data_IF_541862261935
#
_entry.id   IF_541862261935
#
_cell.length_a   1.000
_cell.length_b   1.000
_cell.length_c   1.000
_cell.angle_alpha   90.00
_cell.angle_beta   90.00
_cell.angle_gamma   90.00
#
_symmetry.space_group_name_H-M   'P 1'
#
loop_
_entity.id
_entity.type
_entity.pdbx_description
1 polymer ?
#
# COMPACT_ATOMS: atom_id res chain seq x y z
N UNK A 1 -16.51 17.91 5.56
CA UNK A 1 -16.50 16.84 4.79
C UNK A 1 -15.92 15.75 5.23
N UNK A 2 -16.84 14.45 4.90
CA UNK A 2 -16.13 13.25 5.56
C UNK A 2 -14.77 12.79 5.74
N UNK A 3 -14.59 13.35 7.00
CA UNK A 3 -13.02 12.90 7.21
C UNK A 3 -12.41 11.21 8.16
N UNK A 4 -13.68 10.82 8.03
CA UNK A 4 -13.41 9.53 8.41
C UNK A 4 -12.29 8.17 7.70
N UNK A 5 -13.20 8.26 6.49
CA UNK A 5 -12.20 7.41 5.87
C UNK A 5 -10.54 7.73 5.31
N UNK A 6 -10.12 9.07 5.14
CA UNK A 6 -8.59 9.24 4.89
C UNK A 6 -8.15 9.18 6.42
N UNK A 7 -8.64 9.62 7.33
CA UNK A 7 -8.24 9.91 8.46
C UNK A 7 -8.00 8.40 9.21
N UNK A 8 -8.52 6.86 8.65
CA UNK A 8 -8.23 5.84 9.04
C UNK A 8 -7.31 5.32 7.94
N UNK A 9 -7.36 5.87 6.53
CA UNK A 9 -6.25 5.32 5.89
C UNK A 9 -4.28 5.83 6.50
N UNK A 10 -4.82 7.35 7.18
CA UNK A 10 -3.48 7.96 7.71
C UNK A 10 -3.06 7.02 8.84
N UNK A 11 -4.11 6.79 9.84
CA UNK A 11 -4.13 6.06 11.01
C UNK A 11 -3.16 4.84 10.77
N UNK A 12 -3.76 3.88 9.84
CA UNK A 12 -3.08 2.75 9.17
C UNK A 12 -1.32 2.66 9.17
N UNK A 13 -1.88 3.72 8.22
CA UNK A 13 -0.50 4.00 7.52
C UNK A 13 0.65 4.71 8.60
N UNK A 14 0.65 5.26 10.01
CA UNK A 14 1.09 5.88 10.65
C UNK A 14 1.96 4.20 11.39
N UNK A 15 0.76 3.77 12.10
CA UNK A 15 0.81 2.45 12.70
C UNK A 15 1.65 1.03 11.86
N UNK A 16 1.51 1.14 10.20
CA UNK A 16 2.57 0.43 9.46
C UNK A 16 3.89 1.08 9.76
N UNK A 17 4.32 2.27 9.96
CA UNK A 17 5.52 2.48 9.48
C UNK A 17 6.11 2.40 11.07
N UNK A 18 5.53 2.56 11.89
CA UNK A 18 5.42 2.09 13.52
C UNK A 18 6.21 0.56 13.74
N UNK A 19 5.52 -0.24 13.11
CA UNK A 19 5.66 -1.72 12.79
C UNK A 19 6.41 -1.81 11.91
N UNK A 20 6.38 -1.25 10.55
CA UNK A 20 7.59 -1.87 9.95
C UNK A 20 9.43 -1.05 10.10
N UNK A 21 9.32 -0.18 11.09
CA UNK A 21 10.21 0.59 11.38
C UNK A 21 11.43 1.41 10.25
N UNK A 22 10.65 0.99 9.26
CA UNK A 22 11.05 2.00 7.50
C UNK A 22 10.86 3.51 8.15
N UNK A 23 12.13 3.75 7.80
CA UNK A 23 12.12 5.18 7.88
C UNK A 23 11.73 6.60 7.00
N UNK A 24 11.64 6.01 5.72
CA UNK A 24 11.17 7.22 4.38
C UNK A 24 9.95 6.53 4.12
N UNK A 25 9.63 7.49 3.19
CA UNK A 25 8.21 7.97 2.85
C UNK A 25 6.71 8.95 3.64
N UNK A 26 6.15 9.45 2.96
CA UNK A 26 4.66 9.63 3.72
C UNK A 26 3.36 9.55 3.25
N UNK A 27 2.46 9.36 3.99
CA UNK A 27 1.17 9.60 3.89
C UNK A 27 0.93 10.56 2.85
N UNK A 28 1.41 11.46 3.10
CA UNK A 28 0.74 12.57 2.00
C UNK A 28 1.73 12.67 0.62
N UNK A 29 2.50 11.85 0.63
CA UNK A 29 3.36 11.36 -0.70
C UNK A 29 2.49 10.42 -1.49
N UNK A 30 1.64 9.68 -1.41
CA UNK A 30 1.00 8.75 -1.85
C UNK A 30 -0.43 9.20 -2.77
N UNK A 31 -0.29 8.64 -4.01
CA UNK A 31 -1.83 8.57 -4.23
C UNK A 31 -3.11 7.90 -4.23
N UNK A 32 -3.86 7.97 -3.69
CA UNK A 32 -5.02 6.68 -3.77
C UNK A 32 -6.06 6.69 -4.41
N UNK A 33 -5.79 5.96 -5.34
CA UNK A 33 -7.18 5.34 -6.40
C UNK A 33 -8.33 4.52 -6.14
N UNK A 34 -9.01 4.69 -5.94
CA UNK A 34 -10.32 3.66 -5.76
C UNK A 34 -10.68 3.21 -6.72
N UNK A 35 -10.38 1.86 -6.82
CA UNK A 35 -10.88 0.91 -8.37
C UNK A 35 -12.08 0.07 -7.64
N UNK A 36 -12.80 -0.69 -8.63
CA UNK A 36 -13.68 -1.37 -8.64
C UNK A 36 -12.64 -2.60 -8.14
N UNK A 37 -13.60 -3.73 -7.32
CA UNK A 37 -12.99 -4.54 -6.59
C UNK A 37 -12.15 -5.76 -6.84
N UNK A 38 -12.40 -5.72 -8.58
CA UNK A 38 -11.30 -6.41 -9.43
C UNK A 38 -11.14 -5.50 -11.31
N UNK A 39 -9.92 -4.84 -11.00
CA UNK A 39 -9.25 -4.69 -11.85
C UNK A 39 -7.85 -5.02 -12.95
N UNK A 40 -7.94 -4.40 -14.05
CA UNK A 40 -6.40 -4.61 -15.11
C UNK A 40 -5.12 -4.03 -13.98
N UNK A 41 -4.01 -5.29 -13.85
CA UNK A 41 -2.72 -4.77 -13.40
C UNK A 41 -1.79 -5.16 -14.05
N UNK A 42 -0.74 -4.10 -14.07
CA UNK A 42 0.84 -4.90 -14.33
C UNK A 42 1.24 -6.22 -14.21
N UNK A 43 1.14 -6.64 -12.93
CA UNK A 43 1.98 -8.18 -12.64
C UNK A 43 1.27 -9.22 -12.88
N UNK A 44 -0.10 -9.17 -12.98
CA UNK A 44 -0.86 -10.40 -13.55
C UNK A 44 -1.89 -10.22 -14.38
N UNK A 45 -1.43 -11.53 -15.24
CA UNK A 45 -2.13 -11.60 -16.58
C UNK A 45 -3.56 -11.93 -16.64
N UNK A 46 -4.17 -11.69 -15.37
CA UNK A 46 -5.63 -11.97 -15.21
C UNK A 46 -6.21 -9.91 -14.43
N UNK A 47 -6.89 -10.12 -13.49
CA UNK A 47 -7.27 -8.72 -12.34
C UNK A 47 -6.58 -8.87 -11.33
N UNK A 48 -6.21 -7.81 -10.60
CA UNK A 48 -5.64 -7.35 -9.23
C UNK A 48 -7.12 -6.83 -8.49
N UNK A 49 -7.12 -6.57 -7.25
CA UNK A 49 -7.82 -6.42 -6.07
C UNK A 49 -7.02 -5.33 -5.94
N UNK A 50 -5.18 -5.10 -5.58
CA UNK A 50 -4.51 -3.86 -4.95
C UNK A 50 -3.65 -3.95 -5.88
N UNK A 51 -2.78 -2.77 -6.34
CA UNK A 51 -1.69 -2.70 -6.84
C UNK A 51 -0.58 -0.88 -6.48
N UNK A 52 0.30 -1.52 -5.54
CA UNK A 52 1.15 -0.72 -5.49
C UNK A 52 1.74 -0.11 -6.62
N UNK A 53 1.71 1.09 -7.61
CA UNK A 53 2.64 1.49 -9.06
C UNK A 53 3.38 2.30 -8.68
N UNK A 54 4.64 1.95 -8.46
CA UNK A 54 5.73 2.82 -8.16
C UNK A 54 5.30 4.59 -9.32
N UNK A 55 5.82 5.58 -8.71
CA UNK A 55 6.89 6.01 -7.43
C UNK A 55 6.17 5.51 -6.40
N UNK A 56 4.49 6.43 -6.25
CA UNK A 56 3.92 6.34 -5.08
C UNK A 56 2.31 6.56 -5.00
N UNK A 57 1.73 5.32 -6.79
CA UNK A 57 0.06 5.59 -6.31
C UNK A 57 -0.07 4.23 -6.23
N UNK A 58 -0.92 4.33 -5.18
CA UNK A 58 -1.85 2.89 -4.78
C UNK A 58 -3.17 2.61 -4.93
N UNK A 59 -3.43 1.41 -6.07
CA UNK A 59 -4.74 1.54 -6.40
C UNK A 59 -5.44 0.13 -5.46
N UNK A 60 -6.70 0.65 -5.42
CA UNK A 60 -7.59 -0.44 -4.42
C UNK A 60 -8.79 -0.42 -4.52
N UNK A 61 -9.09 -1.90 -4.82
CA UNK A 61 -10.45 -2.55 -4.96
C UNK A 61 -11.23 -2.62 -3.68
N UNK A 62 -10.51 -2.39 -2.79
CA UNK A 62 -11.16 -2.93 -1.28
C UNK A 62 -9.92 -1.67 -0.04
N UNK A 63 -10.46 -1.25 0.77
CA UNK A 63 -10.06 -0.77 1.55
C UNK A 63 -8.84 -1.57 2.37
N UNK A 64 -9.27 -2.94 2.64
CA UNK A 64 -8.82 -3.81 3.19
C UNK A 64 -7.41 -4.19 3.11
N UNK A 65 -6.59 -3.79 1.61
CA UNK A 65 -5.68 -4.35 0.66
C UNK A 65 -4.59 -3.24 1.20
N UNK A 66 -5.12 -1.84 1.91
CA UNK A 66 -4.68 -1.09 1.89
C UNK A 66 -3.29 -1.01 2.57
N UNK A 67 -3.05 -1.66 3.83
CA UNK A 67 -1.89 -1.54 4.76
C UNK A 67 -1.03 -2.71 3.89
N UNK A 68 -1.78 -3.83 2.97
CA UNK A 68 -0.78 -4.58 2.15
C UNK A 68 0.25 -3.66 0.89
N UNK A 69 -0.55 -2.81 0.28
CA UNK A 69 0.10 -2.33 -0.60
C UNK A 69 0.82 -0.89 -0.03
N UNK A 70 0.49 -0.34 0.94
CA UNK A 70 1.53 0.94 1.89
C UNK A 70 2.93 -0.22 1.99
N UNK A 71 2.78 -1.78 1.96
CA UNK A 71 4.35 -2.25 2.51
C UNK A 71 5.25 -2.23 1.75
N UNK A 72 4.82 -2.44 0.29
CA UNK A 72 5.04 -2.77 -0.91
C UNK A 72 5.70 -0.95 -1.13
N UNK A 73 5.31 0.47 -1.24
CA UNK A 73 5.78 1.66 -1.09
C UNK A 73 6.20 1.79 -0.16
N UNK A 74 6.97 1.52 1.09
CA UNK A 74 7.33 1.90 2.16
C UNK A 74 8.65 0.80 1.73
N UNK A 75 8.59 -0.32 1.59
CA UNK A 75 10.01 -0.94 0.84
C UNK A 75 10.47 -0.41 -0.41
N UNK A 76 9.81 -0.24 -1.32
CA UNK A 76 10.10 0.51 -2.31
C UNK A 76 10.81 2.00 -2.24
N UNK A 77 10.28 3.04 -1.07
CA UNK A 77 10.95 4.21 -1.22
C UNK A 77 12.36 4.30 -0.09
N UNK A 78 12.70 3.00 0.39
CA UNK A 78 13.51 2.88 1.96
C UNK A 78 14.38 2.07 1.28
N UNK A 79 14.21 0.83 -0.03
CA UNK A 79 15.63 -0.12 -0.17
C UNK A 79 15.17 -0.39 -1.76
N UNK A 80 14.48 0.36 -2.61
CA UNK A 80 14.32 0.54 -3.96
C UNK A 80 13.65 -0.76 -4.60
N UNK A 81 13.19 -2.21 -3.62
CA UNK A 81 12.30 -3.11 -4.06
C UNK A 81 11.11 -3.04 -3.20
N UNK A 82 10.47 -3.16 -4.15
CA UNK A 82 9.00 -3.17 -3.27
C UNK A 82 8.20 -4.87 -2.69
N UNK A 83 8.87 -5.42 -3.05
CA UNK A 83 8.92 -7.14 -2.92
C UNK A 83 7.61 -7.72 -3.39
N UNK A 84 7.73 -7.01 -4.77
CA UNK A 84 6.58 -8.35 -5.95
C UNK A 84 6.02 -9.65 -5.07
N UNK A 85 7.33 -10.83 -4.42
CA UNK A 85 6.79 -11.80 -4.05
C UNK A 85 6.72 -12.12 -2.94
N UNK A 86 6.18 -10.77 -2.20
CA UNK A 86 5.69 -11.21 -0.99
C UNK A 86 7.07 -11.65 0.40
N UNK A 87 7.91 -11.77 0.06
CA UNK A 87 9.20 -12.42 1.16
C UNK A 87 9.13 -11.81 2.27
N UNK A 88 9.00 -10.95 2.19
CA UNK A 88 9.07 -9.83 3.58
C UNK A 88 8.33 -10.54 4.58
N UNK A 89 8.88 -10.80 5.76
CA UNK A 89 7.94 -11.14 7.52
C UNK A 89 7.11 -9.82 7.67
N UNK A 90 7.42 -8.46 7.03
CA UNK A 90 6.44 -7.69 7.34
C UNK A 90 4.89 -7.67 6.64
N UNK A 91 4.73 -8.62 5.65
CA UNK A 91 3.59 -8.88 5.02
C UNK A 91 2.31 -9.61 5.95
N UNK A 92 3.38 -10.44 6.91
CA UNK A 92 2.94 -11.22 7.60
C UNK A 92 2.46 -10.72 9.35
N UNK A 93 3.68 -9.71 9.52
CA UNK A 93 3.89 -9.32 10.92
C UNK A 93 2.50 -8.09 11.38
N UNK A 94 2.85 -7.31 9.50
CA UNK A 94 2.58 -5.46 9.98
C UNK A 94 0.97 -5.32 9.35
N UNK A 95 0.72 -6.76 8.67
CA UNK A 95 -0.77 -6.55 7.77
C UNK A 95 -1.93 -6.65 9.17
#
# INVERSE_FOLDING_TARGET
TDSTFINHLKKDFDDLKTCTGLSKGEFEEVTIVVMPPSFPCRWYDGECSGEYNPPNTIKLGSPYLWKHEAIHYLLHVNNGNSDSSHQSPLFQSCI
#
